data_IF_764814480987
#
_entry.id   IF_764814480987
#
_cell.length_a   1.000
_cell.length_b   1.000
_cell.length_c   1.000
_cell.angle_alpha   90.00
_cell.angle_beta   90.00
_cell.angle_gamma   90.00
#
_symmetry.space_group_name_H-M   'P 1'
#
loop_
_entity.id
_entity.type
_entity.pdbx_description
1 polymer ?
#
# COMPACT_ATOMS: atom_id res chain seq x y z
N UNK A 1 -6.23 -3.87 -8.87
CA UNK A 1 -5.87 -5.25 -9.41
C UNK A 1 -6.78 -6.09 -8.49
N UNK A 2 -6.94 -6.39 -7.13
CA UNK A 2 -7.49 -7.44 -6.43
C UNK A 2 -9.06 -6.86 -6.76
N UNK A 3 -9.26 -6.04 -6.94
CA UNK A 3 -11.19 -5.47 -7.21
C UNK A 3 -11.75 -6.01 -8.31
N UNK A 4 -10.38 -5.48 -9.61
CA UNK A 4 -10.90 -6.15 -10.62
C UNK A 4 -10.59 -7.65 -10.75
N UNK A 5 -9.56 -8.50 -10.00
CA UNK A 5 -9.53 -9.62 -10.02
C UNK A 5 -10.94 -10.66 -9.48
N UNK A 6 -11.24 -9.32 -8.14
CA UNK A 6 -12.80 -10.14 -7.82
C UNK A 6 -13.87 -10.52 -8.89
N UNK A 7 -14.17 -9.34 -9.39
CA UNK A 7 -15.59 -8.74 -10.17
C UNK A 7 -15.20 -9.58 -12.01
N UNK A 8 -13.89 -9.76 -11.87
CA UNK A 8 -13.92 -11.07 -13.01
C UNK A 8 -13.41 -12.30 -12.85
N UNK A 9 -13.26 -13.16 -11.84
CA UNK A 9 -12.85 -14.24 -11.19
C UNK A 9 -11.51 -14.22 -11.94
N UNK A 10 -10.52 -13.17 -11.79
CA UNK A 10 -8.90 -13.35 -12.09
C UNK A 10 -8.16 -13.50 -11.19
N UNK A 11 -7.37 -13.79 -10.83
CA UNK A 11 -6.15 -13.99 -10.19
C UNK A 11 -5.52 -12.65 -10.00
N UNK A 12 -5.17 -11.26 -9.42
CA UNK A 12 -3.87 -11.00 -9.19
C UNK A 12 -2.67 -11.33 -9.58
N UNK A 13 -2.16 -10.74 -10.56
CA UNK A 13 -0.64 -11.14 -10.86
C UNK A 13 0.21 -10.23 -10.66
N UNK A 14 1.39 -10.08 -11.49
CA UNK A 14 2.37 -9.51 -11.00
C UNK A 14 1.95 -7.83 -11.20
N UNK A 15 2.20 -6.73 -10.24
CA UNK A 15 2.45 -5.73 -10.61
C UNK A 15 3.64 -4.94 -10.38
N UNK A 16 4.02 -4.03 -11.73
CA UNK A 16 5.31 -3.20 -11.84
C UNK A 16 5.75 -1.92 -11.81
N UNK A 17 5.69 -1.84 -10.81
CA UNK A 17 5.91 0.01 -10.78
C UNK A 17 7.24 0.92 -10.88
N UNK A 18 7.02 1.45 -12.35
CA UNK A 18 8.44 2.32 -12.64
C UNK A 18 7.93 3.92 -12.34
N UNK A 19 9.17 4.51 -11.70
CA UNK A 19 9.16 5.56 -10.98
C UNK A 19 10.19 6.33 -12.42
N UNK A 20 10.01 7.01 -13.15
CA UNK A 20 10.53 7.88 -13.77
C UNK A 20 11.74 8.92 -13.52
N UNK A 21 10.85 9.68 -12.61
CA UNK A 21 11.40 10.85 -12.18
C UNK A 21 11.06 11.05 -10.30
N UNK A 22 12.09 9.94 -10.16
CA UNK A 22 11.97 9.52 -8.11
C UNK A 22 12.84 11.13 -7.57
N UNK A 23 12.51 11.51 -6.84
CA UNK A 23 13.16 12.89 -5.86
C UNK A 23 12.24 12.04 -4.23
N UNK A 24 13.92 12.55 -3.78
CA UNK A 24 13.59 12.63 -2.07
C UNK A 24 13.36 14.06 -1.74
N UNK A 25 12.57 14.85 -0.94
CA UNK A 25 13.02 16.11 -0.38
C UNK A 25 13.96 16.20 0.44
N UNK A 26 14.83 17.73 0.86
CA UNK A 26 15.36 17.38 1.61
C UNK A 26 15.32 16.96 3.08
N UNK A 27 14.07 17.87 3.29
CA UNK A 27 13.51 17.68 4.62
C UNK A 27 13.20 16.84 4.86
N UNK A 28 12.58 15.55 4.27
CA UNK A 28 12.71 13.70 4.72
C UNK A 28 13.70 13.34 4.80
N UNK A 29 15.05 13.24 4.31
CA UNK A 29 15.88 12.47 4.44
C UNK A 29 15.96 12.05 5.92
N UNK A 30 16.42 12.56 6.81
CA UNK A 30 16.37 11.53 8.11
C UNK A 30 15.23 10.84 8.73
N UNK A 31 14.14 10.98 8.00
CA UNK A 31 12.94 10.59 7.95
C UNK A 31 12.78 8.83 7.22
N UNK A 32 13.50 9.05 6.06
CA UNK A 32 14.04 7.98 5.64
C UNK A 32 14.86 7.33 5.67
N UNK A 33 16.00 8.08 6.33
CA UNK A 33 17.35 7.20 7.48
C UNK A 33 16.95 6.29 8.33
N UNK A 34 15.37 6.97 9.20
CA UNK A 34 15.08 5.95 9.79
C UNK A 34 14.27 4.65 9.01
N UNK A 35 13.43 4.91 8.16
CA UNK A 35 12.33 3.98 7.58
C UNK A 35 13.83 2.82 6.85
N UNK A 36 14.46 3.14 6.42
CA UNK A 36 15.71 2.12 6.51
C UNK A 36 16.36 1.51 7.76
N UNK A 37 16.82 2.26 8.26
CA UNK A 37 17.24 1.30 9.88
C UNK A 37 16.13 0.86 10.44
N UNK A 38 14.59 0.50 10.20
CA UNK A 38 13.92 -0.56 10.21
C UNK A 38 13.75 -1.64 9.50
N UNK A 39 14.53 -1.53 8.38
CA UNK A 39 14.30 -2.70 7.08
C UNK A 39 14.46 -4.07 7.69
N UNK A 40 15.46 -4.26 8.87
CA UNK A 40 15.61 -5.88 9.37
C UNK A 40 14.13 -6.20 10.46
N UNK A 41 13.86 -5.11 10.44
CA UNK A 41 12.45 -4.71 11.38
C UNK A 41 11.43 -4.99 10.57
N UNK A 42 11.00 -5.88 9.50
CA UNK A 42 10.13 -5.65 8.65
C UNK A 42 9.29 -6.56 9.31
N UNK A 43 7.91 -6.35 9.45
CA UNK A 43 6.64 -7.00 9.93
C UNK A 43 6.24 -7.92 8.13
N UNK A 44 5.22 -8.91 8.34
CA UNK A 44 4.53 -9.69 7.57
C UNK A 44 3.72 -9.13 6.94
N UNK A 45 3.68 -8.78 5.36
CA UNK A 45 2.95 -8.27 4.43
C UNK A 45 1.72 -8.54 4.70
N UNK A 46 0.44 -7.40 4.94
CA UNK A 46 -0.62 -7.67 5.26
C UNK A 46 -1.26 -8.13 4.46
N UNK A 47 -2.48 -9.02 4.27
CA UNK A 47 -3.28 -9.62 3.31
C UNK A 47 -4.64 -8.24 3.23
N UNK A 48 -4.61 -7.79 1.63
CA UNK A 48 -5.52 -7.40 1.04
C UNK A 48 -6.73 -8.70 1.11
N UNK A 49 -8.20 -7.86 1.46
CA UNK A 49 -9.44 -8.25 1.93
C UNK A 49 -10.56 -7.56 1.11
N UNK A 50 -10.84 -8.62 0.24
CA UNK A 50 -12.01 -7.23 -0.78
C UNK A 50 -13.41 -7.94 -0.63
N UNK A 51 -14.22 -7.16 -0.05
CA UNK A 51 -15.77 -7.99 0.24
C UNK A 51 -16.44 -8.70 -0.82
N UNK A 52 -16.38 -9.86 -0.75
CA UNK A 52 -17.16 -10.38 -1.31
C UNK A 52 -18.46 -10.67 -2.25
N UNK A 53 -19.43 -10.06 -1.68
CA UNK A 53 -20.48 -9.81 -2.09
C UNK A 53 -20.52 -8.53 -3.32
N UNK A 54 -19.56 -7.96 -2.99
CA UNK A 54 -19.79 -6.83 -4.48
C UNK A 54 -18.83 -7.49 -5.66
N UNK A 55 -20.14 -7.35 -6.76
CA UNK A 55 -20.06 -8.40 -8.26
C UNK A 55 -20.29 -7.40 -9.13
N UNK A 56 -20.58 -5.55 -8.89
CA UNK A 56 -19.92 -5.21 -9.76
C UNK A 56 -18.76 -4.46 -9.69
N UNK A 57 -18.22 -3.64 -10.22
CA UNK A 57 -16.75 -2.68 -10.17
C UNK A 57 -16.76 -1.63 -9.52
N UNK A 58 -18.31 -1.00 -9.85
CA UNK A 58 -19.01 0.43 -10.02
C UNK A 58 -19.31 0.42 -8.01
N UNK A 59 -19.55 -1.01 -7.65
CA UNK A 59 -20.41 -0.38 -6.42
C UNK A 59 -19.45 -1.01 -5.17
N UNK A 60 -18.49 -0.62 -5.89
CA UNK A 60 -17.01 -0.60 -4.44
C UNK A 60 -17.08 0.64 -3.88
N UNK A 61 -17.20 0.76 -2.47
CA UNK A 61 -16.80 1.96 -1.79
C UNK A 61 -15.63 1.63 -0.49
N UNK A 62 -15.01 2.26 -0.49
CA UNK A 62 -13.62 2.41 0.20
C UNK A 62 -13.76 1.39 1.68
N UNK A 63 -14.86 0.92 1.82
CA UNK A 63 -15.08 0.23 2.86
C UNK A 63 -15.28 -1.53 2.54
N UNK A 64 -15.16 -1.67 1.06
CA UNK A 64 -15.47 -3.09 0.74
C UNK A 64 -13.77 -3.32 0.71
N UNK A 65 -12.58 -2.59 0.65
CA UNK A 65 -11.21 -3.48 0.68
C UNK A 65 -10.58 -2.86 2.10
N UNK A 66 -10.55 -3.57 2.64
CA UNK A 66 -9.59 -3.65 4.08
C UNK A 66 -8.28 -4.25 4.34
N UNK A 67 -7.12 -4.29 5.47
CA UNK A 67 -5.92 -5.00 4.87
C UNK A 67 -5.96 -5.98 6.40
N UNK A 68 -6.04 -7.10 6.44
CA UNK A 68 -5.71 -7.99 7.47
C UNK A 68 -4.71 -8.69 7.78
N UNK A 69 -4.24 -7.90 9.14
CA UNK A 69 -2.90 -8.46 10.11
C UNK A 69 -2.01 -7.23 9.47
N UNK A 70 -2.38 -5.91 9.10
CA UNK A 70 -1.53 -4.75 9.35
C UNK A 70 -0.83 -4.29 10.51
N UNK A 71 0.41 -4.56 10.46
CA UNK A 71 0.58 -3.99 11.61
C UNK A 71 2.37 -3.22 11.10
N UNK A 72 2.43 -2.36 11.93
CA UNK A 72 3.48 -1.09 11.84
C UNK A 72 4.63 -0.91 13.10
N UNK A 73 5.74 -0.17 12.31
CA UNK A 73 6.64 0.16 13.39
C UNK A 73 6.75 1.97 13.85
N UNK A 74 5.42 2.56 13.79
CA UNK A 74 5.54 3.38 14.25
C UNK A 74 5.54 4.60 13.04
N UNK A 75 4.91 5.78 13.30
CA UNK A 75 4.83 6.85 12.00
C UNK A 75 5.83 8.14 12.33
N UNK A 76 6.57 7.66 10.63
CA UNK A 76 7.09 8.77 10.19
C UNK A 76 6.82 10.19 9.63
N UNK A 77 7.10 10.91 10.30
CA UNK A 77 6.48 12.23 10.25
C UNK A 77 7.18 12.88 8.83
N UNK A 78 6.17 13.56 7.86
CA UNK A 78 6.98 14.19 6.62
C UNK A 78 6.33 15.29 6.52
N UNK A 79 6.68 16.36 6.40
CA UNK A 79 6.15 17.73 6.11
C UNK A 79 6.32 18.32 4.63
N UNK A 80 4.90 18.31 4.14
CA UNK A 80 5.07 18.68 2.62
C UNK A 80 6.20 20.08 2.23
N UNK A 81 7.10 19.82 1.36
CA UNK A 81 8.18 20.56 1.12
C UNK A 81 6.87 21.82 0.20
N UNK A 82 7.33 22.62 0.68
CA UNK A 82 6.74 24.12 -0.51
C UNK A 82 7.19 25.25 -0.65
#
# INVERSE_FOLDING_TARGET
>A
QCMIGQVTGLKPGKFTHVINNAHIYENHVDALREQLARRDQALPAPKIIVNPEVKDFYDFTPEDVTLDGYEHLGKLSMTVAV
#
